data_IF_769458376052
#
_entry.id   IF_769458376052
#
_cell.length_a   1.000
_cell.length_b   1.000
_cell.length_c   1.000
_cell.angle_alpha   90.00
_cell.angle_beta   90.00
_cell.angle_gamma   90.00
#
_symmetry.space_group_name_H-M   'P 1'
#
loop_
_entity.id
_entity.type
_entity.pdbx_description
1 polymer ?
#
# COMPACT_ATOMS: atom_id res chain seq x y z
N UNK A 1 -11.30 -37.92 39.96
CA UNK A 1 -9.71 -36.98 39.42
C UNK A 1 -9.50 -37.50 37.89
N UNK A 2 -9.56 -38.67 37.54
CA UNK A 2 -9.09 -38.81 35.80
C UNK A 2 -10.33 -38.41 34.99
N UNK A 3 -11.27 -37.93 35.32
CA UNK A 3 -12.27 -37.58 34.44
C UNK A 3 -12.27 -36.31 34.63
N UNK A 4 -12.12 -35.15 35.10
CA UNK A 4 -12.02 -33.83 35.35
C UNK A 4 -10.68 -33.39 34.15
N UNK A 5 -9.51 -34.49 34.24
CA UNK A 5 -8.44 -34.15 33.91
C UNK A 5 -8.74 -34.34 32.07
N UNK A 6 -9.25 -35.23 31.55
CA UNK A 6 -9.82 -35.42 30.15
C UNK A 6 -10.86 -34.10 29.81
N UNK A 7 -11.82 -34.21 30.26
CA UNK A 7 -12.90 -33.17 30.24
C UNK A 7 -11.36 -31.76 29.94
N UNK A 8 -10.44 -31.07 31.24
CA UNK A 8 -9.78 -30.10 30.69
C UNK A 8 -8.59 -30.20 29.33
N UNK A 9 -8.36 -31.59 29.23
CA UNK A 9 -7.75 -31.63 27.82
C UNK A 9 -8.85 -31.68 26.47
N UNK A 10 -9.89 -31.73 26.31
CA UNK A 10 -11.07 -31.71 25.29
C UNK A 10 -11.43 -30.61 25.16
N UNK A 11 -11.15 -29.38 26.14
CA UNK A 11 -11.61 -27.69 26.07
C UNK A 11 -10.37 -27.19 25.75
N UNK A 12 -9.01 -27.79 25.93
CA UNK A 12 -7.80 -27.37 25.51
C UNK A 12 -7.28 -27.51 23.99
N UNK A 13 -8.39 -28.46 23.34
CA UNK A 13 -7.51 -29.07 21.82
C UNK A 13 -9.43 -28.26 21.08
N UNK A 14 -10.23 -27.72 21.26
CA UNK A 14 -11.12 -26.67 20.83
C UNK A 14 -10.75 -25.35 21.02
N UNK A 15 -9.39 -24.88 21.67
CA UNK A 15 -9.46 -23.16 21.78
C UNK A 15 -8.02 -23.33 20.78
N UNK A 16 -7.63 -24.34 20.00
CA UNK A 16 -6.52 -24.20 19.33
C UNK A 16 -7.18 -24.44 18.08
N UNK A 17 -8.40 -24.85 17.61
CA UNK A 17 -8.48 -24.72 16.92
C UNK A 17 -9.75 -23.32 16.25
N UNK A 18 -9.75 -22.88 16.98
CA UNK A 18 -10.67 -21.55 16.76
C UNK A 18 -10.03 -19.93 16.27
N UNK A 19 -8.77 -20.54 15.97
CA UNK A 19 -7.89 -19.04 15.94
C UNK A 19 -7.04 -18.97 14.22
N UNK A 20 -7.82 -19.81 13.60
CA UNK A 20 -7.52 -20.33 12.01
C UNK A 20 -7.87 -18.50 11.44
N UNK A 21 -7.29 -17.61 11.66
CA UNK A 21 -7.58 -16.09 10.87
C UNK A 21 -7.97 -16.61 9.82
N UNK A 22 -8.90 -16.75 8.88
CA UNK A 22 -9.44 -16.58 7.33
C UNK A 22 -8.40 -15.36 6.44
N UNK A 23 -7.70 -16.33 6.13
CA UNK A 23 -6.33 -15.28 5.27
C UNK A 23 -6.77 -15.49 3.69
N UNK A 24 -5.76 -14.83 2.68
CA UNK A 24 -5.77 -14.46 1.68
C UNK A 24 -4.63 -14.41 1.02
N UNK A 25 -4.60 -14.64 -0.15
CA UNK A 25 -3.15 -14.37 -0.64
C UNK A 25 -3.13 -13.15 -1.91
N UNK A 26 -1.79 -12.36 -1.58
CA UNK A 26 -1.67 -10.73 -2.46
C UNK A 26 -0.65 -11.37 -3.46
N UNK A 27 -0.66 -11.48 -4.23
CA UNK A 27 0.44 -11.23 -5.48
C UNK A 27 0.60 -10.25 -6.74
N UNK A 28 1.95 -9.96 -6.85
CA UNK A 28 1.81 -9.32 -8.20
C UNK A 28 3.58 -9.25 -8.22
N UNK A 29 3.21 -8.08 -9.16
CA UNK A 29 4.91 -7.36 -9.50
C UNK A 29 4.66 -5.58 -9.49
N UNK A 30 5.94 -5.23 -9.07
CA UNK A 30 6.50 -3.92 -8.43
C UNK A 30 7.21 -3.62 -9.71
N UNK A 31 6.50 -2.27 -10.76
CA UNK A 31 7.85 -1.95 -11.80
C UNK A 31 8.15 -0.51 -11.91
N UNK A 32 8.71 0.05 -12.69
CA UNK A 32 8.98 1.78 -12.81
C UNK A 32 7.88 2.03 -13.38
N UNK A 33 7.79 3.53 -13.65
CA UNK A 33 7.26 3.83 -14.70
C UNK A 33 7.26 2.99 -16.57
N UNK A 34 8.41 2.70 -16.65
CA UNK A 34 8.78 1.79 -17.88
C UNK A 34 8.45 0.71 -18.07
N UNK A 35 7.88 0.14 -16.78
CA UNK A 35 8.30 -1.30 -16.62
C UNK A 35 9.21 -2.61 -16.35
N UNK A 36 10.58 -1.99 -15.99
CA UNK A 36 11.69 -2.28 -15.58
C UNK A 36 11.03 -2.78 -13.96
N UNK A 37 11.21 -3.85 -13.30
CA UNK A 37 11.11 -4.66 -12.04
C UNK A 37 11.82 -3.61 -11.23
N UNK A 38 11.00 -3.15 -10.18
CA UNK A 38 12.20 -2.99 -8.95
C UNK A 38 11.96 -4.17 -8.05
N UNK A 39 13.63 -4.38 -7.61
CA UNK A 39 13.84 -5.23 -6.62
C UNK A 39 14.00 -4.21 -5.43
N UNK A 40 13.75 -5.08 -4.41
CA UNK A 40 13.64 -4.78 -2.91
C UNK A 40 12.73 -3.51 -2.88
N UNK A 41 11.33 -3.73 -3.45
CA UNK A 41 10.08 -3.16 -2.91
C UNK A 41 9.74 -3.20 -1.89
N UNK A 42 9.32 -2.26 -0.99
CA UNK A 42 8.64 -3.09 0.32
C UNK A 42 7.44 -2.99 -0.09
N UNK A 43 6.34 -3.50 0.23
CA UNK A 43 4.82 -3.78 0.31
C UNK A 43 4.18 -3.45 1.95
N UNK A 44 3.48 -2.57 2.54
CA UNK A 44 2.73 -2.72 3.61
C UNK A 44 1.38 -2.69 3.37
N UNK A 45 0.90 -3.68 4.26
CA UNK A 45 -0.89 -3.23 4.84
C UNK A 45 -0.84 -3.02 6.02
N UNK A 46 -1.38 -1.70 6.42
CA UNK A 46 -1.17 -1.08 7.37
C UNK A 46 -3.17 -0.90 8.29
N UNK A 47 -2.79 -1.12 9.32
CA UNK A 47 -3.90 -0.30 9.95
C UNK A 47 -4.17 0.75 10.59
N UNK A 48 -5.55 1.82 11.00
CA UNK A 48 -6.22 2.42 11.11
C UNK A 48 -4.80 4.01 11.47
N UNK A 49 -4.08 3.30 12.64
CA UNK A 49 -3.16 4.12 13.02
C UNK A 49 -1.84 3.74 11.92
N UNK A 50 -1.65 3.53 11.10
CA UNK A 50 -0.52 3.62 10.08
C UNK A 50 0.48 2.85 10.30
N UNK A 51 0.47 1.76 11.44
CA UNK A 51 1.59 0.50 11.86
C UNK A 51 0.84 -0.06 10.84
N UNK A 52 2.48 -0.97 9.75
CA UNK A 52 3.19 -1.83 9.38
C UNK A 52 2.46 -3.05 10.20
N UNK A 53 1.66 -3.68 9.77
CA UNK A 53 0.98 -4.95 10.96
C UNK A 53 1.49 -6.44 9.62
N UNK A 54 1.29 -6.36 8.06
CA UNK A 54 2.12 -7.37 7.58
C UNK A 54 3.15 -6.35 6.42
N UNK A 55 4.50 -6.95 5.99
CA UNK A 55 5.48 -6.56 4.58
C UNK A 55 5.56 -8.08 4.27
N UNK A 56 5.67 -7.60 2.96
CA UNK A 56 6.01 -8.14 1.83
C UNK A 56 7.59 -7.34 0.51
N UNK A 57 8.47 -7.63 0.14
CA UNK A 57 9.25 -7.71 -0.09
C UNK A 57 9.72 -8.38 -1.65
N UNK A 58 10.06 -7.60 -2.34
CA UNK A 58 9.72 -7.69 -4.13
C UNK A 58 10.98 -8.41 -4.51
N UNK A 59 11.46 -9.71 -5.05
CA UNK A 59 12.70 -10.39 -5.56
C UNK A 59 13.02 -9.08 -6.42
N UNK A 60 14.25 -9.93 -7.24
CA UNK A 60 15.02 -9.24 -8.78
C UNK A 60 13.73 -8.48 -9.87
N UNK A 61 13.07 -9.73 -10.32
CA UNK A 61 12.27 -9.71 -11.09
C UNK A 61 10.82 -8.63 -10.61
N UNK A 62 10.72 -8.22 -9.44
CA UNK A 62 9.73 -7.53 -9.27
C UNK A 62 8.64 -8.26 -8.19
N UNK A 63 8.74 -9.44 -8.38
CA UNK A 63 7.50 -10.25 -7.81
C UNK A 63 7.58 -10.18 -6.14
N UNK A 64 6.24 -10.28 -5.69
CA UNK A 64 5.98 -10.48 -4.34
C UNK A 64 4.69 -11.29 -3.86
N UNK A 65 4.73 -12.01 -2.93
CA UNK A 65 3.68 -12.94 -2.49
C UNK A 65 3.31 -11.99 -1.09
N UNK A 66 2.46 -12.09 -0.40
CA UNK A 66 1.74 -11.87 0.99
C UNK A 66 0.65 -13.17 0.93
N UNK A 67 0.51 -14.08 2.54
CA UNK A 67 -0.63 -14.49 3.04
C UNK A 67 -0.80 -13.32 4.00
N UNK A 68 -1.84 -12.74 4.19
CA UNK A 68 -2.98 -11.71 4.81
C UNK A 68 -3.82 -11.99 5.27
N UNK A 69 -4.25 -11.75 7.08
CA UNK A 69 -5.64 -12.16 6.94
C UNK A 69 -6.76 -11.80 6.01
N UNK A 70 -7.86 -11.88 6.13
CA UNK A 70 -9.30 -11.17 5.44
C UNK A 70 -9.57 -10.17 6.59
N UNK A 71 -9.87 -8.66 5.71
CA UNK A 71 -9.89 -7.50 6.70
C UNK A 71 -9.93 -6.54 5.74
N UNK A 72 -10.67 -5.24 6.52
CA UNK A 72 -10.22 -4.18 5.78
C UNK A 72 -8.92 -3.24 6.21
N UNK A 73 -7.96 -3.12 5.54
CA UNK A 73 -6.40 -2.17 5.83
C UNK A 73 -6.97 -0.65 5.83
N UNK A 74 -6.38 0.15 6.49
CA UNK A 74 -6.04 1.75 6.16
C UNK A 74 -5.75 1.76 4.57
N UNK A 75 -4.62 0.94 4.55
CA UNK A 75 -3.59 1.27 2.95
C UNK A 75 -3.03 -0.12 2.58
N UNK A 76 -2.97 -0.45 1.44
CA UNK A 76 -1.81 -1.28 1.00
C UNK A 76 -0.94 -0.25 0.43
N UNK A 77 0.25 -0.10 0.81
CA UNK A 77 1.36 1.05 0.10
C UNK A 77 2.42 0.03 -0.42
N UNK A 78 2.88 0.64 -1.09
CA UNK A 78 4.31 -0.03 -1.57
C UNK A 78 4.96 1.01 -1.94
N UNK A 79 6.80 0.97 -1.28
CA UNK A 79 7.67 2.30 -1.78
C UNK A 79 8.78 1.43 -2.06
N UNK A 80 9.53 2.10 -2.48
CA UNK A 80 11.02 2.10 -2.87
C UNK A 80 11.49 2.61 -2.09
N UNK A 81 12.79 2.41 -1.22
CA UNK A 81 13.19 3.18 -0.06
C UNK A 81 14.40 3.70 -0.44
N UNK A 82 15.29 3.68 -1.38
CA UNK A 82 16.31 3.61 -2.18
C UNK A 82 16.01 5.34 -2.61
N UNK A 83 14.43 5.37 -3.13
CA UNK A 83 14.28 6.40 -3.81
C UNK A 83 14.24 7.81 -3.25
N UNK A 84 13.86 7.84 -1.53
CA UNK A 84 13.53 8.61 -0.76
C UNK A 84 14.17 9.66 -0.55
N UNK A 85 13.68 10.62 -0.63
CA UNK A 85 14.80 11.87 -0.80
C UNK A 85 16.12 11.89 0.15
N UNK A 86 16.47 11.70 1.37
CA UNK A 86 17.10 11.99 2.59
C UNK A 86 17.97 10.60 1.92
N UNK A 87 18.28 9.65 1.25
CA UNK A 87 18.26 8.04 1.14
C UNK A 87 19.03 9.03 -0.39
N UNK A 88 18.13 9.32 -1.45
CA UNK A 88 18.41 9.39 -2.91
C UNK A 88 19.29 10.60 -3.12
N UNK A 89 19.38 11.39 -2.25
CA UNK A 89 20.62 12.09 -2.62
C UNK A 89 21.93 11.88 -1.88
N UNK A 90 22.20 10.83 -1.02
CA UNK A 90 23.40 10.15 -0.70
C UNK A 90 23.48 9.19 -2.10
N UNK A 91 22.81 8.78 -2.70
CA UNK A 91 22.70 7.57 -3.36
C UNK A 91 23.16 8.22 -4.98
N UNK A 92 22.67 8.98 -5.26
CA UNK A 92 23.00 10.30 -6.18
C UNK A 92 22.19 9.75 -7.52
N UNK A 93 21.05 8.89 -6.82
CA UNK A 93 19.84 9.02 -8.24
C UNK A 93 19.19 9.98 -8.57
N UNK A 94 18.88 10.52 -9.83
CA UNK A 94 18.18 11.45 -10.57
C UNK A 94 17.13 11.55 -9.96
N UNK A 95 16.92 13.10 -9.90
CA UNK A 95 15.37 13.38 -9.57
C UNK A 95 14.08 12.48 -9.88
N UNK A 96 13.91 12.30 -10.87
CA UNK A 96 13.28 11.65 -11.55
C UNK A 96 12.60 10.32 -11.00
N UNK A 97 13.88 9.57 -10.31
CA UNK A 97 13.79 8.19 -9.60
C UNK A 97 13.48 8.49 -8.44
N UNK A 98 13.26 9.70 -7.74
CA UNK A 98 12.94 9.84 -6.30
C UNK A 98 10.99 9.93 -6.25
N UNK A 99 10.67 9.53 -4.77
CA UNK A 99 9.89 8.78 -4.15
C UNK A 99 8.84 8.51 -5.01
N UNK A 100 9.34 7.03 -5.40
CA UNK A 100 8.86 6.24 -5.77
C UNK A 100 7.99 4.97 -5.04
N UNK A 101 6.79 5.45 -5.08
CA UNK A 101 5.71 4.64 -3.80
C UNK A 101 4.11 4.17 -4.69
N UNK A 102 3.80 3.79 -4.22
CA UNK A 102 2.22 3.51 -4.50
C UNK A 102 1.49 3.16 -2.77
N UNK A 103 -0.35 4.19 -3.59
CA UNK A 103 -0.74 3.79 -2.08
C UNK A 103 -2.39 3.56 -2.53
N UNK A 104 -2.79 2.21 -2.04
CA UNK A 104 -4.18 1.79 -2.45
C UNK A 104 -5.08 2.48 -1.02
N UNK A 105 -5.39 3.37 -0.73
CA UNK A 105 -6.37 3.30 0.57
C UNK A 105 -7.54 2.26 0.61
N UNK A 106 -8.11 2.24 1.55
CA UNK A 106 -9.57 1.73 1.95
C UNK A 106 -9.23 0.25 1.50
N UNK A 107 -7.81 -0.42 1.55
CA UNK A 107 -7.71 -1.78 0.80
C UNK A 107 -9.12 -3.01 1.66
N UNK A 108 -9.37 -4.00 0.89
CA UNK A 108 -10.22 -4.79 1.21
C UNK A 108 -9.59 -6.10 1.02
N UNK A 109 -9.46 -6.85 2.00
CA UNK A 109 -8.84 -8.23 1.64
C UNK A 109 -10.16 -9.43 1.47
N UNK A 110 -11.00 -10.16 0.48
CA UNK A 110 -12.05 -10.32 1.11
C UNK A 110 -11.09 -12.09 0.13
N UNK A 111 -10.37 -11.97 -0.75
CA UNK A 111 -10.11 -12.85 -1.68
C UNK A 111 -8.90 -12.92 -2.15
N UNK A 112 -8.15 -13.82 -2.32
CA UNK A 112 -6.90 -14.28 -3.57
C UNK A 112 -6.92 -12.57 -4.53
N UNK A 113 -5.90 -12.51 -5.14
CA UNK A 113 -6.01 -10.89 -5.56
C UNK A 113 -4.43 -10.42 -5.80
N UNK A 114 -4.78 -10.33 -7.43
CA UNK A 114 -3.25 -10.12 -8.16
C UNK A 114 -3.24 -8.58 -7.56
N UNK A 115 -2.18 -7.81 -7.13
CA UNK A 115 -2.01 -6.61 -7.02
C UNK A 115 -0.69 -6.23 -7.97
N UNK A 116 -0.74 -6.01 -9.41
CA UNK A 116 0.46 -5.08 -9.75
C UNK A 116 0.55 -3.67 -9.58
N UNK A 117 1.65 -3.62 -9.30
CA UNK A 117 2.02 -1.79 -8.88
C UNK A 117 3.03 -1.78 -10.17
N UNK A 118 2.62 -0.52 -10.81
CA UNK A 118 3.89 0.29 -11.18
C UNK A 118 3.66 1.90 -10.64
N UNK A 119 4.82 2.40 -10.38
CA UNK A 119 4.99 3.44 -9.54
C UNK A 119 5.22 4.39 -10.66
N UNK A 120 4.77 5.37 -10.19
CA UNK A 120 4.67 6.84 -11.15
C UNK A 120 4.19 8.15 -10.06
N UNK A 121 4.98 8.88 -10.73
CA UNK A 121 4.65 10.14 -10.27
C UNK A 121 3.77 11.48 -9.95
N UNK A 122 2.56 10.70 -10.59
CA UNK A 122 1.23 11.50 -10.19
C UNK A 122 0.39 10.56 -9.11
N UNK A 123 0.29 12.16 -8.10
CA UNK A 123 -0.83 11.76 -7.31
C UNK A 123 -1.95 12.18 -7.05
N UNK A 124 -3.07 11.25 -7.06
CA UNK A 124 -4.15 11.31 -6.99
C UNK A 124 -4.70 11.46 -5.82
N UNK A 125 -5.11 12.92 -5.75
CA UNK A 125 -5.76 13.80 -4.46
C UNK A 125 -6.99 13.91 -4.25
N UNK A 126 -7.72 13.70 -3.13
CA UNK A 126 -9.16 13.53 -2.77
C UNK A 126 -10.26 13.22 -3.56
N UNK A 127 -9.49 11.52 -4.20
CA UNK A 127 -10.47 10.68 -4.76
C UNK A 127 -11.68 10.58 -3.81
N UNK A 128 -13.22 10.95 -4.51
CA UNK A 128 -14.41 10.98 -3.88
C UNK A 128 -14.86 10.60 -4.97
N UNK A 129 -16.21 9.13 -5.10
CA UNK A 129 -16.99 8.86 -6.03
C UNK A 129 -18.57 8.91 -5.06
N UNK A 130 -19.42 9.79 -5.71
CA UNK A 130 -20.92 10.01 -4.95
C UNK A 130 -21.87 10.05 -6.20
N UNK A 131 -23.08 10.18 -5.59
CA UNK A 131 -24.57 9.89 -6.63
C UNK A 131 -24.85 11.34 -6.00
N UNK A 132 -25.76 12.13 -6.91
CA UNK A 132 -26.76 13.17 -6.96
C UNK A 132 -28.05 12.34 -6.97
N UNK A 133 -28.75 12.21 -6.14
CA UNK A 133 -30.22 12.36 -5.91
C UNK A 133 -30.75 13.27 -7.23
N UNK A 134 -32.08 12.43 -7.72
CA UNK A 134 -32.57 13.25 -8.80
C UNK A 134 -31.98 13.31 -10.39
N UNK A 135 -30.56 13.06 -10.62
CA UNK A 135 -30.24 12.93 -11.88
C UNK A 135 -29.72 11.48 -12.63
N UNK A 136 -29.50 11.48 -13.52
CA UNK A 136 -29.10 9.77 -14.00
C UNK A 136 -28.18 8.78 -12.88
N UNK A 137 -28.66 7.70 -12.83
CA UNK A 137 -28.28 7.08 -12.13
C UNK A 137 -26.70 6.78 -11.97
N UNK A 138 -25.86 7.46 -12.18
CA UNK A 138 -24.76 7.73 -12.48
C UNK A 138 -23.88 7.88 -10.88
N UNK A 139 -22.53 7.07 -11.05
CA UNK A 139 -21.02 8.17 -9.94
C UNK A 139 -20.91 8.96 -10.47
N UNK A 140 -20.86 10.23 -9.71
CA UNK A 140 -19.61 11.06 -10.01
C UNK A 140 -18.70 10.86 -9.12
N UNK A 141 -17.50 11.38 -10.12
CA UNK A 141 -16.04 10.72 -10.01
C UNK A 141 -15.07 12.54 -9.65
N UNK A 142 -15.10 12.69 -8.11
CA UNK A 142 -13.99 14.49 -7.89
C UNK A 142 -12.43 13.25 -7.99
N UNK A 143 -11.37 14.00 -8.65
CA UNK A 143 -10.00 13.75 -8.45
C UNK A 143 -8.91 14.88 -8.53
N UNK A 144 -7.94 15.06 -7.63
CA UNK A 144 -7.28 16.36 -7.87
C UNK A 144 -6.37 15.66 -8.44
N UNK A 145 -5.47 15.09 -9.69
CA UNK A 145 -4.53 15.34 -9.73
C UNK A 145 -3.11 16.41 -9.90
N UNK A 146 -2.14 15.34 -8.96
CA UNK A 146 -0.95 16.16 -8.78
C UNK A 146 0.33 15.46 -9.37
N UNK A 147 1.03 16.40 -9.88
CA UNK A 147 2.50 15.75 -10.66
C UNK A 147 3.37 16.03 -9.57
N UNK A 148 4.36 15.29 -9.05
CA UNK A 148 5.54 15.36 -7.97
C UNK A 148 6.84 16.36 -9.00
N UNK A 149 6.84 15.68 -10.35
CA UNK A 149 7.93 16.53 -11.33
C UNK A 149 7.77 17.70 -11.01
N UNK A 150 5.82 18.35 -11.40
CA UNK A 150 6.05 19.81 -11.69
C UNK A 150 6.29 20.62 -10.23
N UNK A 151 5.93 20.17 -9.10
CA UNK A 151 6.12 20.60 -7.76
C UNK A 151 7.24 20.66 -7.73
N UNK A 152 8.07 19.88 -8.08
CA UNK A 152 9.72 20.23 -7.45
C UNK A 152 10.64 21.15 -8.76
N UNK A 153 9.75 20.86 -9.95
CA UNK A 153 10.16 21.95 -10.59
C UNK A 153 9.75 23.93 -10.11
N UNK A 154 8.46 23.83 -9.87
CA UNK A 154 8.08 24.39 -9.56
C UNK A 154 8.72 25.72 -7.60
N UNK A 155 9.24 24.55 -7.58
CA UNK A 155 9.96 24.68 -5.82
C UNK A 155 11.35 24.99 -5.94
N UNK A 156 11.70 24.56 -7.18
CA UNK A 156 13.08 24.95 -7.52
C UNK A 156 13.59 26.35 -8.19
N UNK A 157 12.04 26.62 -9.19
CA UNK A 157 12.24 28.24 -9.94
C UNK A 157 11.65 29.06 -8.46
N UNK A 158 10.64 28.86 -7.90
CA UNK A 158 10.22 29.89 -6.30
C UNK A 158 10.91 30.10 -5.34
N UNK A 159 11.80 30.92 -5.18
CA UNK A 159 12.19 31.69 -3.93
C UNK A 159 11.90 31.13 -3.09
N UNK A 160 12.34 31.18 -1.92
CA UNK A 160 11.76 30.43 -0.42
C UNK A 160 11.42 31.63 0.35
N UNK A 161 11.49 32.64 -0.05
CA UNK A 161 10.63 33.45 0.37
C UNK A 161 9.10 34.21 0.36
N UNK A 162 8.75 33.27 -0.92
CA UNK A 162 7.40 32.70 -1.30
C UNK A 162 6.83 32.22 -0.47
N UNK A 163 6.93 31.52 0.43
CA UNK A 163 6.79 29.90 0.98
C UNK A 163 6.05 30.51 2.11
N UNK A 164 6.41 31.89 2.89
CA UNK A 164 6.19 32.10 4.70
C UNK A 164 4.42 33.33 4.12
N UNK A 165 3.71 32.22 3.74
CA UNK A 165 2.30 32.70 3.83
C UNK A 165 1.13 31.53 4.75
#
# INVERSE_FOLDING_TARGET
MKQIIFLLFLLSYTAVYAQQQDSVTIHGRVTDYNGQPIDSASIWWQNPQFNDIIEAITDKDGHYTARIPKGKYQSAASIYLPSYAHIAMKSGLPETEHRLEFWAWDFIADRDTTLDIRYHRMEAYGLRAFRIPGAMPTYQIYVRPMSLTRTYQWMKETKPESLVH
#
